data_IF_847484966898
#
_entry.id   IF_847484966898
#
_cell.length_a   1.000
_cell.length_b   1.000
_cell.length_c   1.000
_cell.angle_alpha   90.00
_cell.angle_beta   90.00
_cell.angle_gamma   90.00
#
_symmetry.space_group_name_H-M   'P 1'
#
loop_
_entity.id
_entity.type
_entity.pdbx_description
1 polymer ?
#
# COMPACT_ATOMS: atom_id res chain seq x y z
N UNK A 1 11.10 10.51 -8.44
CA UNK A 1 10.25 10.63 -9.66
C UNK A 1 9.46 9.82 -9.15
N UNK A 2 7.96 9.88 -9.09
CA UNK A 2 7.03 8.89 -8.81
C UNK A 2 6.19 8.68 -9.93
N UNK A 3 6.01 7.28 -10.37
CA UNK A 3 5.04 6.74 -11.39
C UNK A 3 4.21 5.84 -11.08
N UNK A 4 2.64 6.25 -11.24
CA UNK A 4 2.01 5.34 -11.29
C UNK A 4 2.10 3.91 -11.59
N UNK A 5 1.31 2.78 -11.42
CA UNK A 5 1.94 1.56 -11.64
C UNK A 5 0.22 0.67 -12.22
N UNK A 6 0.12 0.45 -13.20
CA UNK A 6 -1.10 -0.90 -13.26
C UNK A 6 -1.04 -1.91 -12.60
N UNK A 7 -0.99 -1.56 -11.74
CA UNK A 7 -0.54 -3.01 -10.65
C UNK A 7 -1.96 -2.80 -9.37
N UNK A 8 -2.72 -3.96 -9.09
CA UNK A 8 -3.58 -4.20 -7.90
C UNK A 8 -3.09 -4.00 -6.26
N UNK A 9 -3.31 -3.59 -5.50
CA UNK A 9 -2.44 -3.84 -4.33
C UNK A 9 -2.66 -5.19 -4.49
N UNK A 10 -3.63 -5.86 -4.45
CA UNK A 10 -3.66 -7.17 -4.61
C UNK A 10 -2.51 -7.99 -4.96
N UNK A 11 -2.02 -8.02 -6.29
CA UNK A 11 -0.81 -8.17 -6.82
C UNK A 11 -0.03 -8.27 -5.95
N UNK A 12 0.26 -7.31 -5.70
CA UNK A 12 1.74 -6.58 -5.39
C UNK A 12 1.71 -7.65 -3.75
N UNK A 13 0.48 -7.67 -2.34
CA UNK A 13 0.47 -8.18 -1.49
C UNK A 13 0.42 -9.62 -1.56
N UNK A 14 0.21 -10.28 -2.71
CA UNK A 14 0.32 -11.87 -3.28
C UNK A 14 1.74 -12.37 -3.66
N UNK A 15 1.88 -11.38 -4.36
CA UNK A 15 3.36 -11.72 -4.82
C UNK A 15 4.54 -11.63 -3.44
N UNK A 16 4.33 -10.89 -3.05
CA UNK A 16 4.99 -10.98 -1.11
C UNK A 16 4.88 -11.77 -0.92
N UNK A 17 3.82 -12.20 -0.36
CA UNK A 17 3.83 -13.64 1.06
C UNK A 17 4.04 -14.70 -0.04
N UNK A 18 4.23 -15.29 -1.69
CA UNK A 18 4.58 -15.66 -2.01
C UNK A 18 6.07 -15.89 -1.93
N UNK A 19 6.88 -14.34 -2.23
CA UNK A 19 8.28 -14.14 -2.09
C UNK A 19 8.78 -14.68 -0.51
N UNK A 20 7.89 -14.64 0.82
CA UNK A 20 7.98 -14.84 1.65
C UNK A 20 7.92 -16.11 2.16
N UNK A 21 6.97 -16.63 1.69
CA UNK A 21 6.57 -18.20 2.10
C UNK A 21 7.66 -19.26 1.49
N UNK A 22 8.07 -18.55 -0.18
CA UNK A 22 9.38 -19.28 -0.42
C UNK A 22 10.43 -18.47 -0.27
N UNK A 23 10.89 -18.12 1.13
CA UNK A 23 12.16 -17.28 1.38
C UNK A 23 12.72 -17.17 0.15
N UNK A 24 12.39 -16.42 -0.47
CA UNK A 24 13.23 -16.22 -1.78
C UNK A 24 13.18 -14.16 -1.94
N UNK A 25 12.37 -13.97 -0.82
CA UNK A 25 12.28 -12.35 -0.78
C UNK A 25 13.64 -11.49 -0.61
N UNK A 26 13.96 -11.13 -1.73
CA UNK A 26 15.10 -9.99 -1.73
C UNK A 26 14.57 -8.59 -1.49
N UNK A 27 13.82 -8.18 -1.21
CA UNK A 27 13.29 -6.80 -0.44
C UNK A 27 12.69 -6.67 0.64
N UNK A 28 12.90 -5.18 0.88
CA UNK A 28 12.46 -4.65 2.65
C UNK A 28 11.10 -4.57 2.48
N UNK A 29 10.46 -4.72 3.17
CA UNK A 29 9.16 -4.12 3.36
C UNK A 29 8.38 -3.53 4.50
N UNK A 30 7.76 -2.70 4.56
CA UNK A 30 7.01 -1.85 5.43
C UNK A 30 5.68 -1.58 5.92
N UNK A 31 4.80 -2.17 6.22
CA UNK A 31 3.86 -1.83 6.24
C UNK A 31 3.02 -0.81 7.69
N UNK A 32 2.27 0.52 7.14
CA UNK A 32 1.53 0.67 8.19
C UNK A 32 -0.06 0.74 8.01
N UNK A 33 -0.61 1.09 9.41
CA UNK A 33 -2.24 1.43 8.91
C UNK A 33 -2.58 2.89 9.93
N UNK A 34 -3.30 3.51 9.32
CA UNK A 34 -3.86 4.53 9.66
C UNK A 34 -5.59 4.83 10.17
N UNK A 35 -6.09 5.37 11.21
CA UNK A 35 -7.27 5.14 10.89
C UNK A 35 -7.29 7.00 10.78
N UNK A 36 -7.70 7.54 9.62
CA UNK A 36 -8.24 8.99 9.68
C UNK A 36 -9.60 9.42 9.74
N UNK A 37 -9.92 10.62 9.98
CA UNK A 37 -11.16 11.32 9.94
C UNK A 37 -11.47 12.06 8.60
N UNK A 38 -12.55 11.60 8.18
CA UNK A 38 -13.39 11.80 6.29
C UNK A 38 -12.50 13.25 6.11
N UNK A 39 -12.01 14.58 6.66
CA UNK A 39 -11.55 15.51 6.79
C UNK A 39 -10.16 15.08 6.13
N UNK A 40 -9.21 14.24 7.13
CA UNK A 40 -7.83 14.40 7.12
C UNK A 40 -7.73 13.87 6.14
N UNK A 41 -8.42 12.91 4.87
CA UNK A 41 -8.39 11.71 4.29
C UNK A 41 -7.47 12.59 2.84
N UNK A 42 -8.65 13.69 2.85
CA UNK A 42 -8.86 14.54 1.71
C UNK A 42 -7.57 15.25 1.61
N UNK A 43 -6.76 15.68 2.51
CA UNK A 43 -5.12 16.64 2.75
C UNK A 43 -4.17 15.03 2.26
N UNK A 44 -4.58 14.43 2.25
CA UNK A 44 -3.02 13.39 2.13
C UNK A 44 -3.42 12.70 0.24
N UNK A 45 -4.73 12.24 -0.04
CA UNK A 45 -5.17 12.43 -1.13
C UNK A 45 -5.22 13.40 -2.25
N UNK A 46 -4.50 14.23 -2.25
CA UNK A 46 -4.84 15.66 -3.29
C UNK A 46 -5.36 15.44 -4.85
N UNK A 47 -7.16 15.08 -4.14
CA UNK A 47 -8.05 15.05 -5.45
C UNK A 47 -9.31 16.26 -5.17
N UNK A 48 -9.10 17.58 -5.00
CA UNK A 48 -10.37 18.10 -4.52
C UNK A 48 -11.67 17.58 -5.12
N UNK A 49 -12.66 16.71 -5.53
CA UNK A 49 -13.91 16.88 -5.40
C UNK A 49 -14.56 16.04 -5.10
N UNK A 50 -15.16 15.94 -4.02
CA UNK A 50 -16.52 15.72 -3.37
C UNK A 50 -16.82 16.04 -2.14
N UNK A 51 -17.76 16.87 -2.13
CA UNK A 51 -18.10 17.91 -1.17
C UNK A 51 -19.63 16.93 -0.46
N UNK A 52 -19.22 16.10 0.63
CA UNK A 52 -20.72 15.13 1.32
C UNK A 52 -20.22 15.06 2.89
N UNK A 53 -21.20 15.76 2.94
CA UNK A 53 -20.81 16.15 5.04
C UNK A 53 -21.47 14.93 5.22
N UNK A 54 -20.33 13.53 5.78
CA UNK A 54 -20.62 12.37 6.47
C UNK A 54 -19.13 12.41 7.55
N UNK A 55 -19.66 12.17 8.51
CA UNK A 55 -18.02 12.19 9.52
C UNK A 55 -17.60 10.52 9.46
N UNK A 56 -17.51 9.92 8.09
CA UNK A 56 -17.13 8.75 7.81
C UNK A 56 -15.14 9.02 8.05
N UNK A 57 -15.10 8.08 9.13
CA UNK A 57 -13.60 7.88 9.16
C UNK A 57 -13.31 6.50 7.98
N UNK A 58 -11.68 7.08 7.68
CA UNK A 58 -11.36 5.98 6.72
C UNK A 58 -10.14 5.51 7.25
N UNK A 59 -10.21 4.06 6.35
CA UNK A 59 -8.70 3.58 6.94
C UNK A 59 -7.76 3.46 5.94
N UNK A 60 -6.70 4.03 6.07
CA UNK A 60 -5.62 3.95 5.02
C UNK A 60 -4.03 3.20 5.95
N UNK A 61 -3.96 2.35 4.78
CA UNK A 61 -3.00 1.05 4.95
C UNK A 61 -2.00 1.68 3.84
N UNK A 62 -0.33 1.77 4.38
CA UNK A 62 0.38 2.41 3.92
C UNK A 62 1.73 1.00 3.39
N UNK A 63 2.00 0.46 2.04
CA UNK A 63 2.77 -0.34 2.48
C UNK A 63 4.11 -0.06 1.43
N UNK A 64 5.25 -0.17 2.32
CA UNK A 64 6.48 0.56 0.98
C UNK A 64 7.53 -0.89 1.06
N UNK A 65 7.62 -1.06 -0.12
CA UNK A 65 8.56 -2.08 -0.73
C UNK A 65 9.76 -1.50 -1.28
N UNK A 66 11.21 -1.89 -0.61
CA UNK A 66 12.35 -1.43 -1.20
C UNK A 66 13.37 -2.50 -1.46
N UNK A 67 14.37 -2.40 -2.28
CA UNK A 67 15.76 -3.29 -2.38
C UNK A 67 16.29 -3.43 -0.69
N UNK A 68 16.43 -4.92 -0.76
CA UNK A 68 16.81 -5.09 0.54
C UNK A 68 18.62 -4.46 0.79
N UNK A 69 18.93 -4.55 -0.07
CA UNK A 69 20.12 -3.75 0.46
C UNK A 69 20.44 -1.61 -0.14
N UNK A 70 19.53 -1.61 -0.32
CA UNK A 70 19.20 0.00 -0.24
C UNK A 70 19.86 0.74 -1.22
N UNK A 71 20.37 0.35 -2.25
CA UNK A 71 21.51 0.33 -2.64
C UNK A 71 20.52 0.72 -4.54
N UNK A 72 19.51 -0.16 -4.88
CA UNK A 72 18.65 0.18 -6.30
C UNK A 72 18.19 1.46 -6.12
N UNK A 73 17.54 2.45 -5.01
CA UNK A 73 17.63 3.56 -4.97
C UNK A 73 16.11 3.79 -5.44
N UNK A 74 14.83 2.55 -5.64
CA UNK A 74 13.98 2.46 -5.74
C UNK A 74 12.74 1.93 -4.36
N UNK A 75 11.74 2.30 -4.19
CA UNK A 75 10.61 2.32 -3.53
C UNK A 75 9.24 1.61 -3.95
N UNK A 76 8.78 0.78 -3.60
CA UNK A 76 7.49 0.68 -4.72
C UNK A 76 6.36 0.86 -3.33
N UNK A 77 5.39 1.79 -3.67
CA UNK A 77 4.55 2.24 -2.48
C UNK A 77 3.49 1.54 -2.54
N UNK A 78 2.00 1.02 -2.08
CA UNK A 78 1.05 0.11 -1.91
C UNK A 78 0.30 1.56 -0.97
N UNK A 79 -0.75 2.01 -1.56
CA UNK A 79 -1.87 2.68 -0.59
C UNK A 79 -2.77 2.20 -1.13
N UNK A 80 -4.08 1.92 -0.04
CA UNK A 80 -5.21 1.60 0.02
C UNK A 80 -6.21 2.25 1.26
N UNK A 81 -6.96 3.22 1.00
CA UNK A 81 -7.78 3.75 1.82
C UNK A 81 -9.28 2.97 1.04
N UNK A 82 -9.75 2.42 2.65
CA UNK A 82 -10.92 2.02 2.89
C UNK A 82 -12.34 2.83 3.58
N UNK A 83 -13.09 3.07 3.13
CA UNK A 83 -14.23 3.98 4.06
C UNK A 83 -15.14 3.22 4.89
N UNK A 84 -14.98 2.87 5.97
CA UNK A 84 -15.84 2.49 6.99
C UNK A 84 -16.99 2.93 8.10
N UNK A 85 -17.10 4.21 7.41
CA UNK A 85 -18.44 4.87 7.95
C UNK A 85 -17.99 5.67 9.31
N UNK A 86 -19.54 5.78 10.06
CA UNK A 86 -19.24 6.19 11.00
C UNK A 86 -18.56 5.52 12.25
N UNK A 87 -18.75 3.86 12.10
CA UNK A 87 -18.18 3.33 13.50
C UNK A 87 -16.75 2.92 13.35
N UNK A 88 -16.03 3.86 14.30
CA UNK A 88 -14.52 2.94 14.00
C UNK A 88 -14.67 2.02 14.85
N UNK A 89 -13.92 0.72 15.04
CA UNK A 89 -13.79 -0.39 15.84
C UNK A 89 -13.65 0.15 17.78
N UNK A 90 -14.43 -0.45 17.93
CA UNK A 90 -14.65 0.14 19.49
C UNK A 90 -13.66 -0.03 20.29
N UNK A 91 -12.07 -0.86 19.90
CA UNK A 91 -10.94 -0.54 20.04
C UNK A 91 -9.63 0.27 19.38
N UNK A 92 -10.10 0.98 18.50
CA UNK A 92 -9.34 1.99 18.04
C UNK A 92 -9.78 3.31 17.64
N UNK A 93 -8.54 4.05 17.85
CA UNK A 93 -8.77 5.28 18.22
C UNK A 93 -8.12 6.40 16.67
N UNK A 94 -9.10 7.29 16.11
CA UNK A 94 -7.86 8.49 14.98
C UNK A 94 -7.14 8.29 15.51
N UNK A 95 -5.65 7.57 14.84
CA UNK A 95 -4.66 7.76 15.57
C UNK A 95 -3.51 9.45 14.37
N UNK A 96 -3.13 10.02 14.88
CA UNK A 96 -2.17 10.94 14.09
C UNK A 96 -1.13 10.34 13.92
N UNK A 97 -0.74 8.88 14.02
CA UNK A 97 0.55 8.57 13.75
C UNK A 97 -0.05 7.06 13.02
N UNK A 98 0.90 7.12 11.71
CA UNK A 98 0.50 5.52 11.41
C UNK A 98 1.34 4.30 12.00
N UNK A 99 0.58 3.26 12.60
CA UNK A 99 0.30 2.21 13.63
C UNK A 99 1.57 1.13 12.47
N UNK A 100 2.76 0.85 12.65
CA UNK A 100 3.33 -0.45 11.98
C UNK A 100 2.55 -1.56 12.48
N UNK A 101 2.47 -2.64 11.18
CA UNK A 101 1.35 -3.69 11.22
C UNK A 101 1.71 -4.52 10.47
N UNK A 102 2.01 -5.93 10.60
CA UNK A 102 2.59 -7.05 9.93
C UNK A 102 1.77 -7.32 8.40
N UNK A 103 2.22 -7.57 7.57
CA UNK A 103 1.71 -7.93 6.20
C UNK A 103 0.51 -8.64 6.17
N UNK A 104 0.54 -10.00 7.20
CA UNK A 104 -0.96 -10.56 7.25
C UNK A 104 -2.00 -9.86 8.01
N UNK A 105 -1.78 -9.01 8.65
CA UNK A 105 -3.19 -8.34 9.48
C UNK A 105 -3.45 -6.84 8.09
N UNK A 106 -2.27 -6.37 7.28
CA UNK A 106 -2.36 -5.24 5.90
C UNK A 106 -3.25 -6.25 5.23
N UNK A 107 -2.96 -7.43 4.66
CA UNK A 107 -3.74 -8.32 3.77
C UNK A 107 -5.41 -8.14 4.53
N UNK A 108 -5.45 -8.97 5.80
CA UNK A 108 -6.58 -8.95 6.42
C UNK A 108 -7.77 -8.14 6.40
N UNK A 109 -7.03 -6.37 6.91
CA UNK A 109 -7.46 -5.51 6.56
C UNK A 109 -8.10 -4.69 5.81
N UNK A 110 -6.88 -4.90 4.76
CA UNK A 110 -6.91 -3.75 3.42
C UNK A 110 -7.10 -4.08 2.30
N UNK A 111 -6.83 -6.10 2.19
CA UNK A 111 -7.61 -6.40 1.07
C UNK A 111 -8.46 -7.27 1.30
N UNK A 112 -8.37 -8.02 1.98
CA UNK A 112 -9.88 -8.79 1.72
C UNK A 112 -11.33 -7.71 2.02
N UNK A 113 -11.47 -6.45 2.35
CA UNK A 113 -12.60 -5.87 1.98
C UNK A 113 -12.72 -5.79 0.33
N UNK A 114 -13.48 -6.24 -0.32
CA UNK A 114 -13.77 -5.67 -1.87
C UNK A 114 -14.01 -4.05 -2.32
N UNK A 115 -14.20 -3.35 -0.85
CA UNK A 115 -14.51 -2.35 -0.89
C UNK A 115 -13.73 -1.05 -0.97
N UNK A 116 -12.07 -1.51 -0.71
CA UNK A 116 -10.84 -0.69 -0.37
C UNK A 116 -10.32 -0.04 -2.01
N UNK A 117 -9.95 1.17 -1.91
CA UNK A 117 -9.67 1.43 -3.07
C UNK A 117 -8.28 1.59 -2.95
N UNK A 118 -7.42 1.11 -3.84
CA UNK A 118 -5.91 1.34 -3.84
C UNK A 118 -4.99 1.20 -4.77
N UNK A 119 -4.00 2.45 -4.62
CA UNK A 119 -2.70 2.34 -6.04
C UNK A 119 -1.56 2.16 -5.65
N UNK A 120 -0.65 1.96 -6.56
CA UNK A 120 0.46 1.27 -6.50
C UNK A 120 1.71 2.47 -7.38
N UNK A 121 2.46 3.12 -6.18
CA UNK A 121 3.22 4.37 -7.15
C UNK A 121 4.62 3.17 -7.07
N UNK A 122 5.78 3.86 -7.68
CA UNK A 122 6.70 3.13 -7.59
C UNK A 122 7.64 4.74 -7.76
N UNK A 123 8.03 4.72 -6.35
CA UNK A 123 9.33 5.85 -6.54
C UNK A 123 10.63 5.74 -6.84
N UNK A 124 11.21 6.36 -7.55
CA UNK A 124 12.55 5.97 -8.21
C UNK A 124 13.84 7.81 -7.45
N UNK A 125 14.71 7.39 -6.98
CA UNK A 125 15.29 8.21 -6.39
C UNK A 125 16.57 8.47 -7.49
N UNK A 126 16.52 7.98 -8.55
CA UNK A 126 17.35 8.17 -9.88
C UNK A 126 16.75 7.73 -10.94
N UNK A 127 17.24 8.33 -12.37
CA UNK A 127 16.86 7.24 -13.27
C UNK A 127 17.61 6.22 -13.81
N UNK A 128 18.45 6.00 -12.72
CA UNK A 128 19.47 5.03 -13.11
C UNK A 128 18.56 3.70 -11.84
N UNK A 129 17.72 4.17 -11.40
CA UNK A 129 16.88 3.29 -10.77
C UNK A 129 15.60 2.32 -11.28
N UNK A 130 15.04 2.84 -12.66
CA UNK A 130 14.08 2.72 -13.71
C UNK A 130 14.41 1.28 -14.23
N UNK A 131 15.32 0.52 -14.73
CA UNK A 131 15.73 -0.54 -15.08
C UNK A 131 15.91 -1.34 -14.01
N UNK A 132 16.03 -1.15 -12.59
CA UNK A 132 16.43 -1.97 -11.69
C UNK A 132 14.57 -2.21 -11.18
N UNK A 133 14.24 -1.33 -10.88
CA UNK A 133 12.68 -1.40 -10.48
C UNK A 133 11.86 -2.17 -11.54
N UNK A 134 12.45 -2.42 -13.12
CA UNK A 134 11.46 -3.16 -14.54
C UNK A 134 11.52 -4.84 -14.01
N UNK A 135 12.65 -4.98 -12.95
CA UNK A 135 12.42 -6.86 -12.71
C UNK A 135 11.72 -7.11 -11.71
N UNK A 136 11.67 -5.90 -10.74
CA UNK A 136 10.82 -6.85 -9.74
C UNK A 136 8.70 -6.50 -10.33
N UNK A 137 8.89 -5.33 -11.01
CA UNK A 137 7.44 -5.30 -11.60
C UNK A 137 7.36 -6.35 -13.09
N UNK A 138 8.36 -7.02 -13.86
CA UNK A 138 7.93 -8.09 -13.95
C UNK A 138 7.65 -9.54 -13.49
N UNK A 139 8.87 -9.35 -12.24
CA UNK A 139 7.94 -10.60 -10.82
C UNK A 139 6.83 -10.36 -10.76
N UNK A 140 6.55 -9.58 -10.14
CA UNK A 140 4.94 -8.96 -9.86
C UNK A 140 4.09 -9.13 -10.73
N UNK A 141 4.27 -8.72 -12.09
CA UNK A 141 3.25 -9.34 -13.11
C UNK A 141 3.38 -10.95 -13.24
N UNK A 142 4.32 -11.29 -13.24
CA UNK A 142 4.25 -12.79 -13.95
C UNK A 142 4.01 -13.94 -12.87
N UNK A 143 3.95 -13.24 -11.09
CA UNK A 143 3.87 -14.15 -10.18
C UNK A 143 2.24 -14.16 -10.42
N UNK A 144 1.20 -13.10 -11.29
CA UNK A 144 0.04 -13.21 -11.31
C UNK A 144 -0.60 -14.42 -11.38
N UNK A 145 0.03 -15.45 -11.92
CA UNK A 145 0.17 -17.12 -12.47
C UNK A 145 0.71 -18.21 -10.64
N UNK A 146 0.65 -17.40 -9.92
CA UNK A 146 0.81 -18.61 -8.77
C UNK A 146 -0.67 -19.30 -8.22
N UNK A 147 -0.35 -20.57 -8.67
CA UNK A 147 -1.62 -21.61 -8.95
C UNK A 147 -2.55 -21.48 -7.85
#
# INVERSE_FOLDING_TARGET
>A
MEYDLELTPEQVIGWLRDEIATGSARVNWRASLQYLAGDDVEVQTADPEDDAGIHAVSKVGVMEISPRDGSEGWALRVHISDSIGDHLPEDKSVSDEPEEIDLEDYYKQLIVPESAIGHVSLNLASERAEPLSGRLIADIVSNRHGR
#
